data_IF_577728087145
#
_entry.id   IF_577728087145
#
_cell.length_a   1.000
_cell.length_b   1.000
_cell.length_c   1.000
_cell.angle_alpha   90.00
_cell.angle_beta   90.00
_cell.angle_gamma   90.00
#
_symmetry.space_group_name_H-M   'P 1'
#
loop_
_entity.id
_entity.type
_entity.pdbx_description
1 polymer ?
#
# COMPACT_ATOMS: atom_id res chain seq x y z
N UNK A 1 -74.06 -11.56 -11.13
CA UNK A 1 -73.29 -10.08 -10.80
C UNK A 1 -73.12 -9.61 -12.34
N UNK A 2 -73.41 -8.31 -13.18
CA UNK A 2 -73.41 -8.33 -14.23
C UNK A 2 -71.65 -7.45 -15.01
N UNK A 3 -71.47 -7.67 -15.35
CA UNK A 3 -69.95 -7.54 -15.97
C UNK A 3 -69.05 -6.46 -15.83
N UNK A 4 -70.18 -5.32 -15.67
CA UNK A 4 -69.54 -4.01 -15.77
C UNK A 4 -69.83 -3.02 -14.67
N UNK A 5 -69.88 -3.47 -13.41
CA UNK A 5 -70.11 -2.58 -12.32
C UNK A 5 -68.88 -0.81 -12.66
N UNK A 6 -69.24 -0.27 -13.27
CA UNK A 6 -68.44 0.92 -13.01
C UNK A 6 -68.37 1.69 -12.18
N UNK A 7 -67.94 1.34 -10.70
CA UNK A 7 -67.97 2.45 -9.32
C UNK A 7 -67.39 3.36 -9.56
N UNK A 8 -68.25 4.52 -9.03
CA UNK A 8 -67.73 6.20 -8.75
C UNK A 8 -66.62 6.29 -7.36
N UNK A 9 -66.57 5.25 -7.03
CA UNK A 9 -65.95 5.55 -5.50
C UNK A 9 -64.59 4.16 -5.18
N UNK A 10 -65.05 4.24 -4.07
CA UNK A 10 -63.62 3.28 -3.79
C UNK A 10 -64.13 2.06 -3.94
N UNK A 11 -64.09 0.86 -4.63
CA UNK A 11 -63.83 -0.44 -4.57
C UNK A 11 -63.58 -1.05 -2.45
N UNK A 12 -64.45 -1.13 -1.95
CA UNK A 12 -64.14 -2.43 -0.64
C UNK A 12 -64.63 -3.76 -0.70
N UNK A 13 -63.05 -4.74 -0.66
CA UNK A 13 -64.28 -5.95 -0.88
C UNK A 13 -63.43 -6.12 1.00
N UNK A 14 -64.40 -6.29 1.28
CA UNK A 14 -64.72 -6.76 3.35
C UNK A 14 -64.72 -8.07 3.39
N UNK A 15 -63.73 -9.14 2.71
CA UNK A 15 -63.57 -10.21 2.89
C UNK A 15 -61.72 -10.81 2.74
N UNK A 16 -61.36 -11.88 3.55
CA UNK A 16 -60.17 -12.41 3.43
C UNK A 16 -59.65 -13.00 2.22
N UNK A 17 -60.56 -13.03 1.60
CA UNK A 17 -60.43 -13.79 0.15
C UNK A 17 -59.81 -12.80 -1.16
N UNK A 18 -59.99 -11.64 -0.99
CA UNK A 18 -59.12 -10.66 -1.59
C UNK A 18 -59.81 -10.03 -2.71
N UNK A 19 -58.89 -9.56 -4.21
CA UNK A 19 -59.39 -9.46 -5.20
C UNK A 19 -58.90 -10.27 -6.20
N UNK A 20 -59.99 -10.89 -6.70
CA UNK A 20 -59.28 -12.18 -8.25
C UNK A 20 -59.71 -11.71 -9.50
N UNK A 21 -59.02 -11.77 -10.20
CA UNK A 21 -58.85 -11.39 -11.80
C UNK A 21 -58.23 -12.08 -12.24
N UNK A 22 -59.43 -12.48 -13.34
CA UNK A 22 -58.86 -13.41 -14.19
C UNK A 22 -59.97 -14.79 -13.74
N UNK A 23 -60.70 -15.73 -15.03
CA UNK A 23 -61.32 -16.96 -14.77
C UNK A 23 -61.04 -17.66 -13.76
N UNK A 24 -59.63 -18.46 -13.65
CA UNK A 24 -59.40 -19.36 -12.50
C UNK A 24 -58.40 -18.64 -11.31
N UNK A 25 -58.36 -17.83 -11.31
CA UNK A 25 -57.85 -16.95 -10.29
C UNK A 25 -56.33 -16.74 -10.61
N UNK A 26 -55.96 -16.68 -11.52
CA UNK A 26 -54.74 -16.28 -12.31
C UNK A 26 -53.76 -15.25 -11.49
N UNK A 27 -54.57 -14.09 -10.88
CA UNK A 27 -53.73 -13.58 -9.74
C UNK A 27 -54.70 -12.90 -8.88
N UNK A 28 -53.94 -12.72 -8.22
CA UNK A 28 -54.66 -12.67 -6.17
C UNK A 28 -54.35 -11.55 -5.57
N UNK A 29 -54.83 -10.75 -5.12
CA UNK A 29 -54.42 -9.59 -4.23
C UNK A 29 -55.80 -10.17 -3.03
N UNK A 30 -54.78 -10.89 -1.83
CA UNK A 30 -55.37 -11.28 -0.78
C UNK A 30 -54.55 -10.60 1.04
N UNK A 31 -55.02 -10.62 1.84
CA UNK A 31 -54.20 -10.55 3.34
C UNK A 31 -54.86 -11.61 3.99
N UNK A 32 -53.56 -11.89 4.52
CA UNK A 32 -53.52 -12.95 5.93
C UNK A 32 -53.01 -12.73 7.11
N UNK A 33 -52.19 -13.44 7.65
CA UNK A 33 -51.61 -13.07 8.74
C UNK A 33 -50.34 -12.74 8.76
N UNK A 34 -49.58 -13.04 7.60
CA UNK A 34 -48.70 -12.42 7.15
C UNK A 34 -48.62 -11.16 6.38
N UNK A 35 -49.33 -10.77 6.07
CA UNK A 35 -49.63 -9.59 5.38
C UNK A 35 -50.00 -9.56 4.04
N UNK A 36 -49.79 -8.25 3.29
CA UNK A 36 -50.51 -8.55 1.99
C UNK A 36 -49.63 -9.28 0.81
N UNK A 37 -51.18 -9.89 -0.18
CA UNK A 37 -49.87 -10.72 -1.01
C UNK A 37 -50.59 -10.43 -2.47
N UNK A 38 -49.91 -10.41 -3.54
CA UNK A 38 -50.08 -10.49 -4.82
C UNK A 38 -49.54 -11.44 -5.50
N UNK A 39 -50.37 -12.37 -5.74
CA UNK A 39 -49.83 -13.53 -6.43
C UNK A 39 -50.37 -14.03 -7.50
N UNK A 40 -49.25 -14.72 -8.50
CA UNK A 40 -49.89 -15.23 -9.68
C UNK A 40 -49.28 -16.83 -9.65
N UNK A 41 -50.83 -17.57 -10.03
CA UNK A 41 -51.10 -18.75 -9.68
C UNK A 41 -50.86 -19.57 -11.38
N UNK A 42 -50.77 -18.81 -11.95
CA UNK A 42 -50.38 -19.46 -13.70
C UNK A 42 -48.79 -19.95 -13.53
N UNK A 43 -48.36 -20.97 -13.78
CA UNK A 43 -47.46 -22.02 -13.76
C UNK A 43 -46.39 -21.14 -14.73
N UNK A 44 -44.94 -21.19 -14.63
CA UNK A 44 -44.04 -20.15 -15.43
C UNK A 44 -44.58 -18.78 -16.02
N UNK A 45 -45.62 -18.01 -15.47
CA UNK A 45 -45.86 -16.92 -15.77
C UNK A 45 -45.37 -15.48 -15.07
N UNK A 46 -45.29 -14.67 -15.52
CA UNK A 46 -44.01 -13.56 -15.11
C UNK A 46 -45.55 -12.63 -14.45
N UNK A 47 -45.11 -12.01 -13.21
CA UNK A 47 -45.51 -10.48 -13.10
C UNK A 47 -44.88 -9.04 -13.44
N UNK A 48 -45.69 -8.52 -14.40
CA UNK A 48 -44.83 -7.39 -15.07
C UNK A 48 -45.32 -6.31 -14.45
N UNK A 49 -44.31 -5.25 -13.93
CA UNK A 49 -44.64 -3.59 -14.06
C UNK A 49 -44.37 -2.87 -15.13
N UNK A 50 -45.71 -1.84 -15.37
CA UNK A 50 -45.27 -1.38 -16.83
C UNK A 50 -45.67 0.25 -16.30
N UNK A 51 -45.14 1.29 -16.91
CA UNK A 51 -45.35 2.78 -17.01
C UNK A 51 -45.32 2.85 -18.55
N UNK A 52 -46.53 4.13 -18.60
CA UNK A 52 -46.33 5.13 -19.35
C UNK A 52 -45.34 5.85 -19.79
N UNK A 53 -44.60 5.84 -20.54
CA UNK A 53 -43.13 6.45 -20.62
C UNK A 53 -43.37 7.48 -22.06
N UNK A 54 -44.04 8.46 -22.00
CA UNK A 54 -43.54 9.39 -23.20
C UNK A 54 -44.66 8.77 -24.17
N UNK A 55 -45.54 8.20 -23.49
CA UNK A 55 -46.89 7.50 -24.88
C UNK A 55 -46.40 5.88 -25.05
N UNK A 56 -45.18 5.80 -24.77
CA UNK A 56 -45.04 4.54 -24.87
C UNK A 56 -45.13 3.47 -23.39
N UNK A 57 -45.60 2.20 -23.50
CA UNK A 57 -45.86 1.00 -22.60
C UNK A 57 -43.88 0.18 -22.38
N UNK A 58 -43.56 0.81 -21.37
CA UNK A 58 -42.08 0.24 -20.93
C UNK A 58 -42.02 -0.58 -19.80
N UNK A 59 -41.51 -1.85 -19.64
CA UNK A 59 -41.79 -2.79 -18.36
C UNK A 59 -40.90 -1.91 -17.43
N UNK A 60 -40.92 -1.77 -16.32
CA UNK A 60 -39.85 -1.34 -15.22
C UNK A 60 -39.27 -2.41 -14.26
N UNK A 61 -40.69 -3.22 -14.13
CA UNK A 61 -40.06 -4.30 -13.19
C UNK A 61 -40.20 -5.89 -13.98
N UNK A 62 -39.86 -6.84 -13.59
CA UNK A 62 -40.14 -8.37 -14.16
C UNK A 62 -40.11 -8.97 -13.16
N UNK A 63 -40.99 -10.24 -12.51
CA UNK A 63 -40.95 -10.89 -11.36
C UNK A 63 -41.29 -12.13 -12.66
N UNK A 64 -39.55 -12.87 -12.89
CA UNK A 64 -39.54 -14.02 -13.54
C UNK A 64 -40.63 -15.44 -13.12
N UNK A 65 -41.64 -16.07 -13.29
CA UNK A 65 -42.29 -17.12 -12.82
C UNK A 65 -41.72 -18.25 -12.75
N UNK A 66 -40.77 -18.08 -14.16
CA UNK A 66 -40.16 -19.21 -14.88
C UNK A 66 -39.35 -19.95 -13.85
N UNK A 67 -38.24 -18.88 -13.50
CA UNK A 67 -36.82 -19.25 -12.76
C UNK A 67 -36.91 -18.37 -11.67
N UNK A 68 -37.89 -17.83 -11.25
CA UNK A 68 -38.05 -17.50 -9.55
C UNK A 68 -36.53 -16.05 -9.42
N UNK A 69 -36.66 -14.95 -10.15
CA UNK A 69 -35.65 -14.06 -10.73
C UNK A 69 -36.63 -12.87 -10.66
N UNK A 70 -35.80 -11.80 -10.54
CA UNK A 70 -36.30 -10.15 -10.16
C UNK A 70 -35.61 -9.61 -11.35
N UNK A 71 -36.22 -8.87 -12.49
CA UNK A 71 -35.64 -8.27 -13.33
C UNK A 71 -35.71 -6.00 -13.33
N UNK A 72 -34.83 -5.43 -13.16
CA UNK A 72 -35.49 -4.06 -12.89
C UNK A 72 -34.43 -3.89 -14.49
N UNK A 73 -36.05 -2.67 -15.11
CA UNK A 73 -35.39 -2.98 -16.52
C UNK A 73 -35.06 -3.83 -17.27
N UNK A 74 -35.10 -5.14 -17.18
CA UNK A 74 -35.06 -6.39 -17.98
C UNK A 74 -36.18 -7.24 -17.99
N UNK A 75 -36.81 -7.63 -19.24
CA UNK A 75 -37.87 -8.78 -19.07
C UNK A 75 -37.31 -10.43 -18.90
N UNK A 76 -35.82 -10.61 -18.99
CA UNK A 76 -35.40 -11.73 -18.91
C UNK A 76 -34.17 -11.93 -18.04
N UNK A 77 -34.19 -11.76 -16.70
CA UNK A 77 -33.00 -11.31 -15.72
C UNK A 77 -32.33 -13.14 -16.00
N UNK A 78 -31.08 -12.95 -15.82
CA UNK A 78 -30.37 -14.27 -15.80
C UNK A 78 -29.59 -14.52 -14.65
N UNK A 79 -29.80 -13.66 -13.47
CA UNK A 79 -29.40 -14.12 -12.09
C UNK A 79 -31.01 -13.42 -11.08
N UNK A 80 -30.76 -13.58 -9.75
CA UNK A 80 -31.89 -13.74 -8.87
C UNK A 80 -32.15 -12.43 -8.97
N UNK A 81 -31.33 -11.17 -8.88
CA UNK A 81 -31.70 -10.36 -9.12
C UNK A 81 -30.84 -8.97 -10.41
N UNK A 82 -31.55 -8.91 -11.25
CA UNK A 82 -30.68 -8.56 -12.54
C UNK A 82 -30.89 -6.89 -12.60
N UNK A 83 -30.67 -5.74 -12.58
CA UNK A 83 -31.01 -4.56 -12.45
C UNK A 83 -30.18 -3.90 -13.97
N UNK A 84 -30.74 -3.72 -14.93
CA UNK A 84 -30.19 -3.27 -16.49
C UNK A 84 -30.27 -1.97 -16.30
N UNK A 85 -29.13 -1.16 -15.41
CA UNK A 85 -29.00 0.14 -15.81
C UNK A 85 -27.40 0.40 -14.25
N UNK A 86 -28.13 1.61 -13.86
CA UNK A 86 -27.19 2.10 -12.19
C UNK A 86 -27.90 2.04 -11.20
N UNK A 87 -27.85 1.14 -10.73
CA UNK A 87 -27.84 1.23 -8.82
C UNK A 87 -27.01 2.16 -7.86
N UNK A 88 -28.06 3.18 -8.03
CA UNK A 88 -27.71 3.86 -6.74
C UNK A 88 -27.79 3.48 -5.19
N UNK A 89 -27.11 3.42 -4.16
CA UNK A 89 -27.00 3.46 -2.94
C UNK A 89 -26.42 3.78 -2.00
N UNK A 90 -26.65 3.96 -0.70
CA UNK A 90 -26.06 4.85 0.25
C UNK A 90 -24.93 3.97 1.23
N UNK A 91 -25.18 2.52 1.13
CA UNK A 91 -23.88 1.46 1.49
C UNK A 91 -24.57 -0.08 1.06
N UNK A 92 -24.06 -0.56 0.41
CA UNK A 92 -23.72 -1.82 0.71
C UNK A 92 -23.31 -3.13 1.87
N UNK A 93 -24.76 -3.32 2.06
CA UNK A 93 -24.20 -4.12 4.02
C UNK A 93 -24.07 -5.65 3.58
N UNK A 94 -23.15 -5.99 3.35
CA UNK A 94 -22.60 -7.32 3.61
C UNK A 94 -21.27 -7.93 2.53
N UNK A 95 -21.12 -9.03 2.67
CA UNK A 95 -19.79 -9.05 1.53
C UNK A 95 -20.51 -9.32 0.13
N UNK A 96 -19.34 -8.39 -0.32
CA UNK A 96 -19.61 -8.48 -1.85
C UNK A 96 -18.78 -10.02 -2.63
N UNK A 97 -19.78 -10.89 -2.57
CA UNK A 97 -18.99 -12.72 -3.22
C UNK A 97 -19.31 -11.93 -4.46
N UNK A 98 -18.12 -12.72 -5.54
CA UNK A 98 -17.87 -12.66 -6.80
C UNK A 98 -16.77 -11.65 -7.41
N UNK A 99 -17.09 -12.01 -8.80
CA UNK A 99 -15.83 -10.74 -9.40
C UNK A 99 -16.56 -9.59 -9.45
N UNK A 100 -15.90 -8.50 -8.75
CA UNK A 100 -16.06 -6.87 -9.54
C UNK A 100 -15.34 -6.86 -10.61
N UNK A 101 -16.47 -7.13 -12.13
CA UNK A 101 -16.43 -6.59 -13.28
C UNK A 101 -16.24 -5.35 -13.69
N UNK A 102 -15.03 -3.77 -13.24
CA UNK A 102 -15.60 -2.92 -13.36
C UNK A 102 -14.89 -2.12 -12.23
N UNK A 103 -14.58 -0.78 -12.79
CA UNK A 103 -13.25 0.16 -11.51
C UNK A 103 -14.07 0.39 -10.56
N UNK A 104 -13.35 -0.04 -9.18
CA UNK A 104 -13.44 1.02 -7.93
C UNK A 104 -13.09 1.92 -7.84
N UNK A 105 -14.00 2.60 -8.89
CA UNK A 105 -13.71 4.38 -8.71
C UNK A 105 -14.64 4.99 -8.01
N UNK A 106 -13.67 5.28 -6.61
CA UNK A 106 -14.50 6.12 -6.14
C UNK A 106 -13.57 7.82 -6.83
N UNK A 107 -13.82 8.38 -7.18
CA UNK A 107 -13.91 9.60 -7.69
C UNK A 107 -13.56 10.66 -6.61
N UNK A 108 -13.58 9.99 -5.22
CA UNK A 108 -13.20 10.63 -4.06
C UNK A 108 -12.24 9.33 -3.54
N UNK A 109 -11.38 9.70 -1.89
CA UNK A 109 -10.46 8.41 -1.65
C UNK A 109 -11.18 7.49 -1.49
N UNK A 110 -10.82 5.99 -2.33
CA UNK A 110 -11.35 5.09 -1.37
C UNK A 110 -11.01 4.74 -0.32
N UNK A 111 -11.32 4.98 0.52
CA UNK A 111 -10.83 4.11 2.27
C UNK A 111 -10.61 3.01 2.18
N UNK A 112 -10.10 2.03 1.64
CA UNK A 112 -10.05 0.79 2.14
C UNK A 112 -9.17 0.64 3.61
N UNK A 113 -9.87 0.34 4.76
CA UNK A 113 -9.04 0.25 5.83
C UNK A 113 -8.18 -1.23 5.95
N UNK A 114 -8.19 -1.82 5.00
CA UNK A 114 -7.38 -2.88 4.82
C UNK A 114 -7.93 -3.67 3.32
N UNK A 115 -6.83 -4.05 2.55
CA UNK A 115 -7.10 -4.47 1.59
C UNK A 115 -5.98 -5.90 1.67
N UNK A 116 -6.87 -6.94 1.67
CA UNK A 116 -6.65 -8.37 1.94
C UNK A 116 -6.66 -9.11 0.73
N UNK A 117 -5.40 -9.42 0.29
CA UNK A 117 -5.80 -9.81 -1.31
C UNK A 117 -4.86 -12.01 -0.71
N UNK A 118 -5.79 -12.91 -1.06
CA UNK A 118 -4.85 -13.69 -1.32
C UNK A 118 -4.31 -14.71 -2.28
N UNK A 119 -3.97 -13.38 -3.27
CA UNK A 119 -3.25 -13.69 -4.77
C UNK A 119 -2.23 -12.47 -4.75
N UNK A 120 -1.83 -12.60 -6.07
CA UNK A 120 -1.03 -11.70 -7.38
C UNK A 120 -1.90 -10.41 -7.21
N UNK A 121 -1.26 -8.87 -6.48
CA UNK A 121 -1.76 -7.47 -6.49
C UNK A 121 -0.94 -7.61 -8.27
N UNK A 122 -1.80 -7.22 -9.46
CA UNK A 122 -1.11 -6.50 -11.01
C UNK A 122 -1.22 -5.52 -10.46
N UNK A 123 -0.46 -4.52 -10.81
CA UNK A 123 -0.64 -2.68 -11.17
C UNK A 123 0.58 -2.48 -11.61
N UNK A 124 0.47 -0.94 -12.40
CA UNK A 124 0.77 -0.32 -12.83
C UNK A 124 2.01 0.26 -11.66
N UNK A 125 1.08 1.03 -10.68
CA UNK A 125 2.31 1.79 -10.21
C UNK A 125 1.48 1.70 -8.57
N UNK A 126 2.01 1.36 -7.43
CA UNK A 126 1.70 2.14 -5.81
C UNK A 126 2.37 3.26 -5.74
N UNK A 127 1.85 3.97 -5.14
CA UNK A 127 2.26 5.49 -4.71
C UNK A 127 1.38 6.17 -3.48
N UNK A 128 2.61 6.35 -2.32
CA UNK A 128 1.80 7.30 -1.21
C UNK A 128 1.06 8.19 -1.72
N UNK A 129 -0.10 8.45 -0.32
CA UNK A 129 -0.72 9.40 -0.70
C UNK A 129 0.47 10.83 -0.41
N UNK A 130 1.24 10.63 0.54
CA UNK A 130 2.26 11.41 1.26
C UNK A 130 3.40 11.12 1.16
N UNK A 131 4.64 11.93 1.03
CA UNK A 131 5.87 12.05 0.39
C UNK A 131 6.50 11.45 1.95
N UNK A 132 7.29 10.53 1.43
CA UNK A 132 8.06 9.87 3.15
C UNK A 132 7.64 9.41 3.85
N UNK A 133 5.87 8.94 4.24
CA UNK A 133 5.41 8.95 5.41
C UNK A 133 4.97 7.63 5.41
N UNK A 134 5.42 6.63 4.68
CA UNK A 134 4.95 5.35 4.16
C UNK A 134 5.97 4.18 3.94
N UNK A 135 5.97 3.38 4.37
CA UNK A 135 6.52 1.59 4.38
C UNK A 135 6.37 0.70 3.04
N UNK A 136 6.87 -0.05 3.12
CA UNK A 136 6.68 -1.01 2.06
C UNK A 136 7.40 -2.54 3.40
N UNK A 137 6.56 -3.11 4.10
CA UNK A 137 6.64 -4.01 5.12
C UNK A 137 6.73 -3.45 6.66
N UNK A 138 7.55 -3.91 7.26
CA UNK A 138 7.57 -3.68 8.93
C UNK A 138 9.07 -4.51 9.11
N UNK A 139 9.53 -4.21 10.48
CA UNK A 139 10.28 -5.04 10.91
C UNK A 139 10.08 -6.28 11.57
N UNK A 140 8.95 -6.47 11.72
CA UNK A 140 7.78 -7.94 11.78
C UNK A 140 7.46 -8.49 10.75
N UNK A 141 6.66 -8.31 9.38
CA UNK A 141 6.19 -8.18 8.18
C UNK A 141 7.47 -7.99 7.18
N UNK A 142 8.09 -8.79 6.68
CA UNK A 142 9.45 -8.63 5.87
C UNK A 142 8.91 -9.44 4.50
N UNK A 143 8.86 -8.66 3.06
CA UNK A 143 8.89 -9.43 1.73
C UNK A 143 10.44 -10.35 1.90
N UNK A 144 10.06 -11.52 1.21
CA UNK A 144 11.67 -12.16 1.50
C UNK A 144 11.99 -11.99 0.42
N UNK A 145 11.66 -11.40 -1.05
CA UNK A 145 12.48 -10.81 -2.09
C UNK A 145 11.77 -9.77 -2.74
N UNK A 146 12.56 -8.44 -2.87
CA UNK A 146 12.39 -7.87 -3.57
C UNK A 146 12.86 -7.61 -5.03
N UNK A 147 11.95 -8.26 -6.05
CA UNK A 147 12.68 -8.34 -7.81
C UNK A 147 12.59 -7.12 -8.46
N UNK A 148 13.18 -5.84 -8.18
CA UNK A 148 13.39 -5.02 -9.15
C UNK A 148 14.82 -4.54 -10.09
N UNK A 149 13.68 -3.72 -11.28
CA UNK A 149 15.26 -3.30 -12.75
C UNK A 149 16.12 -2.78 -11.63
N UNK A 150 15.89 -1.81 -10.92
CA UNK A 150 16.56 -1.03 -10.22
C UNK A 150 15.86 -0.05 -9.02
N UNK A 151 16.66 0.63 -8.64
CA UNK A 151 16.29 0.92 -7.09
C UNK A 151 16.81 2.60 -6.66
N UNK A 152 16.22 3.37 -6.85
CA UNK A 152 16.95 5.12 -6.76
C UNK A 152 16.78 5.21 -4.92
N UNK A 153 17.94 5.57 -4.19
CA UNK A 153 18.53 5.55 -2.95
C UNK A 153 18.41 7.62 -2.53
N UNK A 154 18.03 8.09 -1.65
CA UNK A 154 18.09 9.24 -1.32
C UNK A 154 19.53 9.34 -0.84
N UNK A 155 20.13 8.67 0.54
CA UNK A 155 21.39 8.79 0.68
C UNK A 155 22.47 7.69 -0.27
N UNK A 156 23.73 8.16 0.24
CA UNK A 156 24.80 7.66 -0.76
C UNK A 156 25.74 6.78 -0.34
N UNK A 157 25.65 6.28 1.26
CA UNK A 157 26.49 5.20 1.37
C UNK A 157 26.04 4.05 2.01
N UNK A 158 26.89 2.87 1.65
CA UNK A 158 26.65 1.57 2.14
C UNK A 158 27.35 1.25 3.29
N UNK A 159 26.24 0.72 4.72
CA UNK A 159 26.72 0.57 6.19
C UNK A 159 26.55 -1.23 6.42
N UNK A 160 27.14 -1.28 7.36
CA UNK A 160 26.67 -2.34 7.89
C UNK A 160 26.63 -2.32 9.51
N UNK A 161 25.85 -3.40 10.22
CA UNK A 161 26.12 -2.79 11.80
C UNK A 161 26.87 -3.68 12.71
N UNK A 162 27.77 -2.39 13.35
CA UNK A 162 29.10 -3.54 14.07
C UNK A 162 28.65 -3.48 15.20
N UNK A 163 28.92 -4.05 16.37
CA UNK A 163 29.19 -3.75 17.69
C UNK A 163 30.37 -3.09 18.24
N UNK A 164 29.57 -2.20 18.97
CA UNK A 164 31.02 -1.05 19.22
C UNK A 164 31.30 -0.95 20.95
N UNK A 165 32.06 -0.85 21.66
CA UNK A 165 32.66 -0.83 22.84
C UNK A 165 32.21 -0.06 23.66
N UNK A 166 31.48 1.22 22.89
CA UNK A 166 31.27 2.54 23.44
C UNK A 166 30.49 3.13 22.28
N UNK A 167 29.48 4.31 22.56
CA UNK A 167 28.50 5.07 21.01
C UNK A 167 29.72 6.08 21.23
N UNK A 168 30.16 5.89 19.41
CA UNK A 168 30.68 7.01 18.83
C UNK A 168 29.87 7.99 18.05
N UNK A 169 30.14 9.00 18.05
CA UNK A 169 30.06 10.35 17.01
C UNK A 169 29.92 9.56 15.43
N UNK A 170 29.01 10.34 14.67
CA UNK A 170 28.98 10.66 13.41
C UNK A 170 30.07 10.85 12.74
N UNK A 171 30.33 10.24 11.58
CA UNK A 171 32.07 10.96 11.35
C UNK A 171 32.63 10.07 11.69
N UNK A 172 32.58 9.52 12.87
CA UNK A 172 33.73 9.20 13.90
C UNK A 172 34.73 8.26 12.72
N UNK A 173 36.09 7.75 12.63
CA UNK A 173 36.73 6.88 11.92
C UNK A 173 37.09 5.53 13.26
N UNK A 174 36.74 4.40 12.85
CA UNK A 174 36.74 2.99 13.19
C UNK A 174 37.50 2.31 12.72
N UNK A 175 38.34 1.38 13.84
CA UNK A 175 38.81 0.38 13.52
C UNK A 175 38.11 -1.17 14.18
N UNK A 176 38.40 -2.18 13.36
CA UNK A 176 38.07 -3.45 14.15
C UNK A 176 39.12 -3.83 14.95
N UNK A 177 38.30 -4.23 16.12
CA UNK A 177 39.29 -4.34 17.86
C UNK A 177 38.69 -3.66 18.92
N UNK A 178 39.18 -3.70 19.90
CA UNK A 178 38.83 -3.12 21.00
C UNK A 178 37.84 -4.57 21.85
N UNK A 179 37.07 -4.26 22.78
CA UNK A 179 36.10 -4.95 23.78
C UNK A 179 35.38 -6.00 22.86
N UNK A 180 34.78 -5.14 21.78
CA UNK A 180 33.79 -5.11 20.49
C UNK A 180 34.39 -5.77 19.64
N UNK A 181 33.40 -5.71 18.09
CA UNK A 181 33.99 -5.69 17.18
C UNK A 181 34.67 -4.55 16.55
N UNK A 182 34.34 -3.47 16.87
CA UNK A 182 34.76 -2.19 16.31
C UNK A 182 35.12 -1.16 17.20
N UNK A 183 36.43 -0.28 17.71
CA UNK A 183 37.07 0.86 18.61
C UNK A 183 37.15 2.21 18.07
N UNK A 184 37.77 2.90 18.48
CA UNK A 184 37.96 4.41 17.68
C UNK A 184 39.19 3.67 17.32
N UNK A 185 39.84 4.52 15.98
CA UNK A 185 41.14 4.81 15.86
C UNK A 185 41.91 5.47 16.54
N UNK A 186 43.04 5.41 17.56
CA UNK A 186 43.40 6.43 17.73
C UNK A 186 45.21 6.49 17.31
N UNK A 187 45.29 5.54 16.11
CA UNK A 187 46.79 5.27 16.09
C UNK A 187 46.86 5.63 14.18
N UNK A 188 47.90 6.73 13.90
CA UNK A 188 48.44 7.29 12.64
C UNK A 188 48.39 5.64 11.60
N UNK A 189 47.97 6.18 10.41
CA UNK A 189 48.48 4.39 9.38
C UNK A 189 47.71 3.45 10.34
N UNK A 190 47.11 3.58 10.92
CA UNK A 190 46.42 2.05 11.23
C UNK A 190 45.59 1.70 10.14
N UNK A 191 46.01 0.45 10.13
CA UNK A 191 45.84 -1.03 8.84
C UNK A 191 44.25 -1.77 9.08
N UNK A 192 43.63 -1.49 10.41
CA UNK A 192 42.44 -2.36 10.65
C UNK A 192 41.50 -1.55 10.71
N UNK A 193 41.34 -0.43 9.35
CA UNK A 193 40.04 0.12 9.03
C UNK A 193 38.60 -0.70 8.85
N UNK A 194 37.91 -0.36 10.02
CA UNK A 194 36.46 -0.60 9.69
C UNK A 194 35.55 -0.15 8.78
N UNK A 195 35.68 1.67 9.06
CA UNK A 195 34.94 2.54 8.31
C UNK A 195 34.96 3.93 9.09
N UNK A 196 33.45 4.29 8.84
CA UNK A 196 33.08 5.36 9.70
C UNK A 196 31.91 5.26 10.10
N UNK A 197 31.54 6.05 11.29
CA UNK A 197 30.13 6.06 11.74
C UNK A 197 29.10 7.02 11.11
N UNK A 198 28.54 6.15 10.34
CA UNK A 198 27.49 6.60 9.29
C UNK A 198 26.09 7.61 9.86
N UNK A 199 25.81 8.71 9.80
CA UNK A 199 24.48 9.08 9.77
C UNK A 199 23.18 8.31 9.22
N UNK A 200 22.92 8.00 8.20
CA UNK A 200 21.48 7.94 7.35
C UNK A 200 22.36 7.16 6.10
N UNK A 201 22.88 5.70 5.91
CA UNK A 201 23.01 4.79 5.15
C UNK A 201 22.03 4.49 4.25
N UNK A 202 21.87 4.61 3.05
CA UNK A 202 21.32 4.15 1.95
C UNK A 202 20.43 2.77 1.72
N UNK A 203 21.82 2.11 2.48
CA UNK A 203 21.79 0.52 2.24
C UNK A 203 22.61 0.43 3.69
N UNK A 204 21.57 -1.10 4.31
CA UNK A 204 22.39 -1.14 5.61
C UNK A 204 22.21 -2.69 5.72
N UNK A 205 23.24 -3.26 6.16
CA UNK A 205 23.39 -4.27 6.28
C UNK A 205 23.47 -5.06 7.44
N UNK A 206 22.96 -6.13 8.21
CA UNK A 206 23.34 -6.60 9.42
C UNK A 206 22.10 -5.89 10.50
N UNK A 207 20.89 -5.07 9.83
CA UNK A 207 20.32 -4.08 10.47
C UNK A 207 19.24 -4.77 11.98
N UNK A 208 19.64 -5.72 12.07
CA UNK A 208 19.00 -6.45 13.38
C UNK A 208 19.91 -6.39 14.79
N UNK A 209 21.15 -6.61 14.06
CA UNK A 209 22.38 -6.83 14.97
C UNK A 209 22.32 -5.19 15.80
N UNK A 210 22.81 -5.50 17.35
CA UNK A 210 23.16 -4.33 18.05
C UNK A 210 24.54 -3.67 17.72
N UNK A 211 24.63 -2.48 17.72
CA UNK A 211 25.50 -1.47 17.73
C UNK A 211 25.29 -0.37 16.21
N UNK A 212 26.52 0.18 16.18
CA UNK A 212 26.58 1.39 15.08
C UNK A 212 26.89 1.10 13.85
N UNK A 213 25.99 1.94 12.61
CA UNK A 213 26.45 1.57 11.11
C UNK A 213 27.27 2.70 10.65
N UNK A 214 28.33 1.53 10.34
CA UNK A 214 29.83 1.83 9.75
C UNK A 214 29.76 1.88 8.21
N UNK A 215 29.92 2.66 7.90
CA UNK A 215 29.74 3.19 5.95
C UNK A 215 31.18 2.76 5.64
N UNK A 216 31.08 1.39 4.72
CA UNK A 216 31.90 0.83 4.22
C UNK A 216 32.29 1.01 2.56
N UNK A 217 31.10 2.20 2.14
CA UNK A 217 31.81 2.32 0.60
C UNK A 217 30.48 3.89 0.77
N UNK A 218 30.95 4.62 -0.45
CA UNK A 218 30.03 5.89 -0.59
C UNK A 218 30.68 7.06 -0.28
N UNK A 219 29.46 8.28 -0.26
CA UNK A 219 29.72 9.27 0.61
C UNK A 219 29.30 9.12 1.54
N UNK A 220 30.06 10.04 2.70
CA UNK A 220 29.65 10.20 4.20
C UNK A 220 30.45 11.47 4.49
N UNK A 221 30.04 11.61 5.75
CA UNK A 221 30.54 12.83 6.83
C UNK A 221 31.96 12.23 7.25
N UNK A 222 33.14 12.87 7.74
CA UNK A 222 34.21 12.22 8.03
C UNK A 222 35.25 13.61 8.84
N UNK A 223 35.38 12.86 10.36
CA UNK A 223 36.13 13.80 11.08
C UNK A 223 37.14 14.05 10.94
N UNK A 224 38.19 14.86 10.52
CA UNK A 224 39.66 15.30 9.95
C UNK A 224 40.07 16.13 10.83
N UNK A 225 41.76 16.25 10.45
CA UNK A 225 42.32 16.93 11.21
C UNK A 225 43.62 16.88 10.36
N UNK A 226 44.67 18.56 10.59
CA UNK A 226 45.29 18.69 9.39
C UNK A 226 45.41 19.12 8.02
N UNK A 227 45.81 19.53 7.03
CA UNK A 227 45.79 19.74 5.74
C UNK A 227 45.02 18.56 4.54
N UNK A 228 44.26 19.02 4.14
CA UNK A 228 43.77 17.45 3.50
C UNK A 228 43.25 18.70 2.10
N UNK A 229 44.01 18.08 0.54
CA UNK A 229 43.54 18.96 -0.36
C UNK A 229 42.48 17.80 -0.82
N UNK A 230 41.41 18.70 -1.68
CA UNK A 230 40.31 17.64 -2.00
C UNK A 230 40.80 16.79 -3.59
N UNK A 231 40.55 14.89 -3.88
CA UNK A 231 41.22 13.92 -4.03
C UNK A 231 42.02 13.30 -3.52
N UNK A 232 42.84 13.87 -2.16
CA UNK A 232 44.03 13.28 -1.51
C UNK A 232 43.25 12.06 -1.12
N UNK A 233 43.99 10.81 -0.76
CA UNK A 233 43.84 10.08 -0.10
C UNK A 233 43.76 9.78 1.82
N UNK A 234 42.93 9.37 2.05
CA UNK A 234 42.71 9.43 3.39
C UNK A 234 43.20 8.62 4.28
N UNK A 235 44.19 8.78 5.72
CA UNK A 235 44.51 7.76 6.49
C UNK A 235 43.91 7.88 7.72
N UNK A 236 43.82 6.98 8.71
CA UNK A 236 43.57 7.63 10.30
C UNK A 236 45.07 8.42 10.33
N UNK A 237 44.38 9.56 11.51
CA UNK A 237 44.99 10.11 11.83
C UNK A 237 46.37 9.68 13.22
N UNK A 238 46.67 10.39 14.06
CA UNK A 238 47.21 10.34 15.38
C UNK A 238 45.98 11.17 16.69
N UNK A 239 45.50 11.60 15.97
CA UNK A 239 44.10 12.41 16.61
C UNK A 239 42.85 10.80 16.72
N UNK A 240 42.54 10.89 17.73
CA UNK A 240 41.35 9.74 17.77
C UNK A 240 40.44 10.37 16.99
N UNK A 241 39.73 8.90 16.54
CA UNK A 241 38.57 8.83 15.38
C UNK A 241 38.62 10.12 13.93
N UNK A 242 39.84 10.72 13.79
CA UNK A 242 40.36 11.14 13.12
C UNK A 242 40.76 11.14 11.65
N UNK A 243 40.59 11.17 10.64
CA UNK A 243 41.26 10.70 9.00
C UNK A 243 42.30 12.33 9.06
N UNK A 244 43.23 12.21 8.32
CA UNK A 244 44.53 13.16 7.75
C UNK A 244 44.70 12.63 6.12
N UNK A 245 45.16 13.59 5.48
CA UNK A 245 45.76 12.54 4.02
C UNK A 245 47.14 12.17 3.91
N UNK A 246 47.70 11.28 2.87
CA UNK A 246 48.77 10.58 2.95
C UNK A 246 48.88 10.66 1.73
N UNK A 247 50.04 10.82 0.91
CA UNK A 247 50.57 10.83 -0.64
C UNK A 247 50.79 9.22 -0.34
N UNK A 248 51.90 8.60 0.51
CA UNK A 248 51.78 6.65 0.17
C UNK A 248 51.45 6.69 1.88
N UNK A 249 50.30 6.24 1.36
CA UNK A 249 49.40 5.72 2.47
C UNK A 249 50.39 3.94 2.75
N UNK A 250 50.37 3.25 3.62
CA UNK A 250 50.65 1.85 4.04
C UNK A 250 49.68 1.28 3.39
N UNK A 251 49.65 -0.32 2.82
CA UNK A 251 48.27 -1.27 2.31
C UNK A 251 47.58 -1.58 3.36
N UNK A 252 45.68 -1.12 3.24
CA UNK A 252 45.05 -1.69 4.58
C UNK A 252 44.89 -0.62 4.78
N UNK A 253 45.80 0.92 5.02
CA UNK A 253 45.47 2.40 6.21
C UNK A 253 44.44 3.00 5.18
N UNK A 254 44.27 2.94 4.03
CA UNK A 254 42.90 4.31 3.08
C UNK A 254 41.75 3.22 3.74
N UNK A 255 41.43 4.93 4.05
CA UNK A 255 39.37 5.19 4.39
C UNK A 255 38.85 5.26 3.30
N UNK A 256 39.58 6.27 2.67
CA UNK A 256 39.13 6.71 1.26
C UNK A 256 39.83 8.02 0.68
N UNK A 257 38.90 9.11 0.02
CA UNK A 257 39.70 10.39 -0.75
C UNK A 257 38.44 11.23 -0.06
N UNK A 258 38.87 13.05 0.12
CA UNK A 258 38.30 13.91 0.34
C UNK A 258 37.90 14.49 -0.87
N UNK A 259 36.49 14.73 -0.77
CA UNK A 259 35.99 15.51 -1.59
C UNK A 259 35.42 16.79 -0.98
N UNK A 260 36.52 17.73 -0.11
CA UNK A 260 36.46 18.63 -0.12
C UNK A 260 38.10 19.64 0.38
N UNK A 261 38.42 20.71 0.72
CA UNK A 261 39.78 21.19 1.28
C UNK A 261 39.08 20.84 2.57
N UNK A 262 40.14 20.64 3.20
CA UNK A 262 40.46 21.14 4.78
C UNK A 262 41.45 21.54 5.15
N UNK A 263 42.00 22.88 6.02
CA UNK A 263 43.48 23.18 6.20
C UNK A 263 43.18 24.00 7.95
N UNK A 264 43.10 22.99 8.80
CA UNK A 264 43.15 23.52 10.15
C UNK A 264 44.07 22.47 11.16
N UNK A 265 44.33 22.73 11.76
CA UNK A 265 44.91 22.18 13.17
C UNK A 265 43.99 20.93 14.48
N UNK A 266 42.59 22.12 14.38
CA UNK A 266 41.63 21.62 15.05
C UNK A 266 40.52 20.63 14.04
N UNK A 267 39.91 19.68 14.80
CA UNK A 267 38.90 18.68 14.15
C UNK A 267 38.00 19.32 13.80
N UNK A 268 37.86 19.13 12.23
CA UNK A 268 36.89 19.79 11.30
C UNK A 268 35.86 17.95 10.93
N UNK A 269 34.84 18.69 10.01
CA UNK A 269 34.36 17.44 9.27
C UNK A 269 33.84 17.74 7.82
N UNK A 270 34.82 17.22 6.88
CA UNK A 270 34.12 16.95 5.64
C UNK A 270 33.44 16.04 4.66
N UNK A 271 33.47 16.00 3.48
CA UNK A 271 33.00 14.73 3.28
C UNK A 271 33.18 14.26 2.33
N UNK A 272 33.54 13.02 2.07
CA UNK A 272 34.91 11.55 1.96
C UNK A 272 33.59 10.85 0.81
N UNK A 273 34.70 10.48 0.22
CA UNK A 273 33.68 8.80 -0.33
C UNK A 273 34.95 7.98 0.52
N UNK A 274 33.85 6.86 0.94
CA UNK A 274 34.87 5.61 1.59
C UNK A 274 34.75 4.64 0.50
N UNK A 275 35.69 3.86 0.46
CA UNK A 275 36.10 2.78 -0.30
C UNK A 275 37.17 2.29 -0.51
N UNK A 276 37.89 1.20 -1.07
CA UNK A 276 39.07 0.46 -1.02
C UNK A 276 39.47 1.12 -2.25
N UNK A 277 40.72 1.55 -2.35
CA UNK A 277 41.75 2.39 -3.44
C UNK A 277 42.57 1.80 -4.18
#
# INVERSE_FOLDING_TARGET
>A
ANANDTTSGTLTVANDGGLIVGSDSDITITVDSSGGIVSNTVQDTDITFKVNDGGATTTVMTIDGSESRVGIGTTTPSTKLEVSGTTTSTAFAGALTGDVTGNINGSGSSSVGTLTMGGTLTTKTILPDTNTSYDIGSASKQYNTVHAKATSAQYADLAEIYESDTQYEVGTVVVFGGSKEITVSDQKYDTRIAGIISENPAYIMNSKSEGQPVALAGKVKCKVHGTITKGSMLVASGETGCATSSKHPPVGSVIGKALENYDSDEIGTINIVVGRC
#
